data_IF_750753425597
#
_entry.id   IF_750753425597
#
_cell.length_a   1.000
_cell.length_b   1.000
_cell.length_c   1.000
_cell.angle_alpha   90.00
_cell.angle_beta   90.00
_cell.angle_gamma   90.00
#
_symmetry.space_group_name_H-M   'P 1'
#
loop_
_entity.id
_entity.type
_entity.pdbx_description
1 polymer ?
#
# COMPACT_ATOMS: atom_id res chain seq x y z
N UNK A 1 3.48 -17.47 47.69
CA UNK A 1 3.37 -15.92 47.74
C UNK A 1 5.07 -15.40 47.29
N UNK A 2 5.85 -16.47 47.93
CA UNK A 2 6.90 -16.24 47.92
C UNK A 2 7.95 -16.75 46.57
N UNK A 3 7.00 -17.54 45.79
CA UNK A 3 7.42 -18.40 44.79
C UNK A 3 7.45 -17.16 43.74
N UNK A 4 6.47 -16.59 43.67
CA UNK A 4 6.04 -15.67 42.64
C UNK A 4 6.54 -14.17 42.72
N UNK A 5 6.89 -14.07 43.68
CA UNK A 5 7.81 -12.58 43.79
C UNK A 5 8.98 -12.74 43.36
N UNK A 6 9.68 -13.95 43.79
CA UNK A 6 11.34 -14.37 42.96
C UNK A 6 10.84 -14.61 41.23
N UNK A 7 9.87 -15.05 40.78
CA UNK A 7 9.91 -14.77 39.58
C UNK A 7 9.55 -13.62 38.32
N UNK A 8 8.85 -12.60 39.38
CA UNK A 8 8.64 -11.73 38.55
C UNK A 8 10.03 -10.49 38.86
N UNK A 9 10.97 -10.70 40.04
CA UNK A 9 12.20 -10.12 40.11
C UNK A 9 13.17 -10.72 39.33
N UNK A 10 13.09 -12.10 39.03
CA UNK A 10 13.94 -12.70 38.06
C UNK A 10 13.71 -12.03 36.25
N UNK A 11 12.77 -12.17 36.24
CA UNK A 11 12.04 -11.35 34.91
C UNK A 11 12.67 -10.35 34.51
N UNK A 12 12.61 -9.11 35.90
CA UNK A 12 12.57 -7.96 35.80
C UNK A 12 14.30 -7.64 35.84
N UNK A 13 15.16 -8.66 36.09
CA UNK A 13 16.43 -8.43 36.14
C UNK A 13 16.71 -8.96 34.75
N UNK A 14 16.48 -10.06 34.22
CA UNK A 14 16.53 -10.03 32.42
C UNK A 14 16.07 -9.39 31.45
N UNK A 15 14.99 -8.91 31.73
CA UNK A 15 14.71 -7.59 30.93
C UNK A 15 16.00 -6.44 31.09
N UNK A 16 16.32 -6.17 32.11
CA UNK A 16 17.27 -5.36 32.11
C UNK A 16 18.73 -5.55 31.96
N UNK A 17 18.54 -7.23 31.95
CA UNK A 17 20.32 -7.29 31.63
C UNK A 17 20.28 -7.29 29.99
N UNK A 18 19.51 -7.43 29.19
CA UNK A 18 18.90 -7.49 27.82
C UNK A 18 18.95 -5.99 27.41
N UNK A 19 18.59 -5.40 28.24
CA UNK A 19 18.42 -3.99 27.41
C UNK A 19 20.04 -2.91 28.20
N UNK A 20 20.58 -3.96 29.06
CA UNK A 20 21.78 -3.11 29.37
C UNK A 20 23.15 -3.89 27.94
N UNK A 21 22.68 -5.23 27.60
CA UNK A 21 23.79 -5.41 26.75
C UNK A 21 23.63 -5.26 25.29
N UNK A 22 22.19 -4.68 24.78
CA UNK A 22 22.11 -3.85 23.54
C UNK A 22 22.51 -2.30 23.35
N UNK A 23 22.37 -1.62 24.58
CA UNK A 23 23.08 -0.24 24.84
C UNK A 23 25.03 -0.37 25.19
N UNK A 24 25.81 -1.70 25.17
CA UNK A 24 26.79 -2.04 26.01
C UNK A 24 27.83 -1.54 24.87
N UNK A 25 27.38 -2.01 23.37
CA UNK A 25 28.30 -1.87 22.18
C UNK A 25 28.29 -0.27 22.23
N UNK A 26 27.45 0.68 22.48
CA UNK A 26 27.71 1.91 22.10
C UNK A 26 27.75 3.07 23.05
N UNK A 27 28.56 2.07 24.34
CA UNK A 27 28.40 3.29 25.90
C UNK A 27 29.98 2.88 26.23
N UNK A 28 30.33 3.82 26.99
CA UNK A 28 31.65 3.82 28.08
C UNK A 28 31.52 2.85 29.35
N UNK A 29 31.73 1.59 29.15
CA UNK A 29 31.30 0.47 30.36
C UNK A 29 32.31 0.69 31.29
N UNK A 30 33.02 1.15 31.42
CA UNK A 30 34.11 1.95 33.18
C UNK A 30 33.62 3.19 33.37
N UNK A 31 32.68 3.86 32.84
CA UNK A 31 32.06 4.93 33.69
C UNK A 31 30.61 4.70 33.79
N UNK A 32 29.84 5.50 34.84
CA UNK A 32 28.51 5.24 35.36
C UNK A 32 27.91 6.06 34.74
N UNK A 33 26.83 5.41 33.98
CA UNK A 33 25.95 6.32 32.87
C UNK A 33 24.49 5.65 33.14
N UNK A 34 23.97 6.90 32.70
CA UNK A 34 22.14 6.56 32.68
C UNK A 34 21.39 7.00 31.38
N UNK A 35 20.91 5.96 31.09
CA UNK A 35 19.49 6.33 29.65
C UNK A 35 19.38 7.39 30.19
N UNK A 36 19.12 9.00 29.56
CA UNK A 36 17.74 9.51 29.32
C UNK A 36 16.58 9.09 29.41
N UNK A 37 15.72 9.64 29.72
CA UNK A 37 13.62 9.06 29.96
C UNK A 37 13.75 8.74 28.57
N UNK A 38 13.77 10.22 27.51
CA UNK A 38 13.29 9.59 26.79
C UNK A 38 14.07 10.11 25.81
N UNK A 39 15.31 9.34 26.01
CA UNK A 39 16.19 8.36 24.75
C UNK A 39 15.94 7.18 25.14
N UNK A 40 14.85 6.74 25.15
CA UNK A 40 14.54 5.18 24.83
C UNK A 40 13.53 5.10 24.09
N UNK A 41 14.29 5.32 23.08
CA UNK A 41 13.20 4.91 21.47
C UNK A 41 12.93 3.12 21.25
N UNK A 42 11.55 2.98 21.39
CA UNK A 42 11.12 1.47 21.02
C UNK A 42 10.70 1.80 19.47
N UNK A 43 10.85 0.82 19.12
CA UNK A 43 10.17 0.68 17.30
C UNK A 43 8.77 0.30 18.01
N UNK A 44 7.58 1.09 17.16
CA UNK A 44 6.57 1.08 17.40
C UNK A 44 5.78 0.96 16.27
N UNK A 45 5.02 0.20 16.20
CA UNK A 45 4.28 0.15 14.59
C UNK A 45 3.07 0.88 15.02
N UNK A 46 2.66 1.59 13.89
CA UNK A 46 1.39 2.32 13.77
C UNK A 46 0.00 1.54 13.91
N UNK A 47 -0.79 1.66 14.68
CA UNK A 47 -2.12 1.28 14.24
C UNK A 47 -2.48 1.74 12.92
N UNK A 48 -3.19 1.13 12.30
CA UNK A 48 -4.44 1.78 10.77
C UNK A 48 -5.38 0.59 11.28
N UNK A 49 -6.88 1.38 11.75
CA UNK A 49 -7.88 0.72 12.21
C UNK A 49 -8.65 0.74 10.86
N UNK A 50 -8.86 -0.25 10.15
CA UNK A 50 -9.64 -0.41 9.25
C UNK A 50 -10.90 -1.26 9.61
N UNK A 51 -12.22 -1.50 8.80
CA UNK A 51 -13.09 -2.04 9.04
C UNK A 51 -13.29 -3.37 8.46
N UNK A 52 -13.64 -4.68 8.80
CA UNK A 52 -13.89 -5.69 8.19
C UNK A 52 -15.33 -5.54 7.07
N UNK A 53 -15.16 -6.39 6.19
CA UNK A 53 -16.35 -5.78 4.83
C UNK A 53 -16.91 -7.61 4.36
N UNK A 54 -18.13 -7.80 4.78
CA UNK A 54 -18.72 -9.10 4.41
C UNK A 54 -18.23 -10.15 4.78
N UNK A 55 -16.93 -10.38 5.56
CA UNK A 55 -16.32 -11.31 6.21
C UNK A 55 -15.14 -11.68 5.73
N UNK A 56 -14.49 -10.30 5.10
CA UNK A 56 -13.16 -10.05 4.65
C UNK A 56 -12.10 -9.24 5.80
N UNK A 57 -10.64 -9.16 5.74
CA UNK A 57 -10.60 -8.76 6.35
C UNK A 57 -9.25 -7.57 6.03
N UNK A 58 -9.07 -6.08 6.36
CA UNK A 58 -8.85 -5.20 5.43
C UNK A 58 -7.12 -5.50 5.21
N UNK A 59 -6.33 -6.33 4.60
CA UNK A 59 -4.67 -6.08 5.09
C UNK A 59 -4.36 -4.89 4.27
N UNK A 60 -3.53 -4.07 4.73
CA UNK A 60 -2.88 -2.79 4.08
C UNK A 60 -1.43 -3.12 3.75
N UNK A 61 -1.49 -3.18 2.50
CA UNK A 61 -0.84 -3.43 1.35
C UNK A 61 0.21 -2.37 0.66
N UNK A 62 2.02 -2.92 0.16
CA UNK A 62 2.49 -1.75 -0.78
C UNK A 62 3.06 -2.39 -1.69
N UNK A 63 2.42 -2.60 -3.32
CA UNK A 63 2.51 -3.43 -3.94
C UNK A 63 3.74 -2.87 -5.02
N UNK A 64 4.67 -1.86 -4.77
CA UNK A 64 5.41 -1.01 -5.48
C UNK A 64 6.61 -0.36 -4.69
N UNK A 65 7.63 -1.03 -3.92
CA UNK A 65 9.01 -0.43 -3.47
C UNK A 65 10.08 -1.00 -3.74
N UNK A 66 11.69 -0.42 -3.42
CA UNK A 66 12.92 -0.01 -3.93
C UNK A 66 13.66 -0.48 -3.02
N UNK A 67 15.04 -0.41 -3.14
CA UNK A 67 15.76 -0.94 -2.17
C UNK A 67 17.62 -0.43 -2.90
N UNK A 68 18.40 -0.62 -1.52
CA UNK A 68 19.53 -0.28 -2.47
C UNK A 68 20.14 -1.43 -3.46
N UNK A 69 19.72 -2.50 -3.72
CA UNK A 69 20.16 -3.33 -4.54
C UNK A 69 20.01 -2.27 -5.78
N UNK A 70 19.32 -1.77 -6.24
CA UNK A 70 19.20 -0.83 -7.11
C UNK A 70 18.92 0.72 -7.01
N UNK A 71 18.36 1.65 -6.98
CA UNK A 71 18.28 3.08 -7.08
C UNK A 71 17.74 3.78 -5.56
N UNK A 72 17.30 2.74 -5.15
CA UNK A 72 16.91 3.15 -4.06
C UNK A 72 18.09 3.52 -2.40
N UNK A 73 17.62 3.76 -1.95
CA UNK A 73 18.60 4.64 -0.49
C UNK A 73 18.18 3.54 0.99
N UNK A 74 17.59 2.86 1.23
CA UNK A 74 16.91 1.68 2.21
C UNK A 74 17.36 0.17 1.55
N UNK A 75 17.85 -0.29 2.50
CA UNK A 75 18.38 -2.10 2.40
C UNK A 75 17.26 -2.85 2.52
N UNK A 76 17.26 -4.07 2.52
CA UNK A 76 16.11 -4.76 2.62
C UNK A 76 15.36 -4.82 3.68
N UNK A 77 16.16 -4.42 4.71
CA UNK A 77 15.97 -4.73 6.20
C UNK A 77 15.14 -3.65 6.90
N UNK A 78 15.60 -2.40 6.56
CA UNK A 78 15.33 -1.01 6.50
C UNK A 78 13.45 -0.85 5.93
N UNK A 79 13.08 -1.32 4.90
CA UNK A 79 12.19 -1.27 4.28
C UNK A 79 11.25 -2.25 4.85
N UNK A 80 11.45 -3.44 5.62
CA UNK A 80 10.70 -4.01 6.48
C UNK A 80 10.14 -3.46 7.86
N UNK A 81 11.63 -2.48 8.12
CA UNK A 81 11.14 -2.21 9.42
C UNK A 81 9.96 -1.16 9.07
N UNK A 82 10.34 0.15 7.77
CA UNK A 82 9.50 0.90 7.81
C UNK A 82 8.22 0.35 7.21
N UNK A 83 8.01 -0.73 6.80
CA UNK A 83 6.69 -1.19 6.15
C UNK A 83 6.20 -1.58 7.74
N UNK A 84 6.53 -2.22 8.42
CA UNK A 84 6.04 -3.06 9.75
C UNK A 84 5.94 -1.61 10.62
N UNK A 85 7.06 -0.88 10.61
CA UNK A 85 6.31 0.80 11.70
C UNK A 85 5.27 1.46 11.35
N UNK A 86 4.97 1.85 9.48
CA UNK A 86 3.60 2.60 9.04
C UNK A 86 2.39 1.07 8.95
N UNK A 87 2.71 0.60 9.19
CA UNK A 87 1.38 -0.35 9.80
C UNK A 87 0.96 -1.23 8.77
N UNK A 88 1.59 -1.66 7.89
CA UNK A 88 1.44 -2.60 6.59
C UNK A 88 1.61 -3.94 7.22
N UNK A 89 0.53 -4.75 6.32
CA UNK A 89 0.80 -6.10 6.60
C UNK A 89 1.14 -6.97 5.67
N UNK A 90 1.30 -6.23 4.31
CA UNK A 90 2.07 -7.02 3.09
C UNK A 90 2.60 -6.05 2.49
N UNK A 91 4.07 -6.42 2.08
CA UNK A 91 4.56 -6.06 0.49
C UNK A 91 5.03 -6.52 -0.35
N UNK A 92 4.78 -6.28 -1.62
CA UNK A 92 6.15 -7.04 -2.15
C UNK A 92 7.54 -5.92 -2.90
N UNK A 93 7.94 -7.34 -2.94
CA UNK A 93 9.50 -7.57 -3.17
C UNK A 93 9.39 -7.46 -4.64
N UNK A 94 9.63 -5.61 -5.04
CA UNK A 94 9.57 -4.95 -6.40
C UNK A 94 10.94 -4.77 -7.23
N UNK A 95 12.25 -5.34 -7.24
CA UNK A 95 12.92 -4.21 -7.19
C UNK A 95 13.34 -4.40 -8.98
N UNK A 96 14.09 -3.60 -9.71
CA UNK A 96 14.28 -3.12 -10.92
C UNK A 96 14.46 -4.22 -11.52
N UNK A 97 14.29 -4.63 -12.74
CA UNK A 97 14.37 -5.73 -13.62
C UNK A 97 14.34 -4.76 -15.12
N UNK A 98 15.45 -4.25 -15.76
CA UNK A 98 15.24 -3.38 -16.98
C UNK A 98 15.41 -4.53 -17.96
N UNK A 99 13.73 -4.62 -18.84
CA UNK A 99 13.51 -4.63 -19.98
C UNK A 99 13.88 -4.26 -21.08
N UNK A 100 14.80 -3.16 -21.20
CA UNK A 100 15.41 -2.07 -22.39
C UNK A 100 15.86 -3.01 -22.70
N UNK A 101 16.39 -2.64 -24.21
CA UNK A 101 17.45 -3.38 -25.19
C UNK A 101 18.62 -3.07 -24.94
N UNK A 102 19.64 -4.49 -25.02
CA UNK A 102 21.08 -3.96 -24.44
C UNK A 102 21.42 -2.91 -25.71
N UNK A 103 21.77 -2.01 -25.88
CA UNK A 103 22.67 -1.56 -27.20
C UNK A 103 23.72 -2.34 -26.98
N UNK A 104 24.12 -3.51 -28.01
CA UNK A 104 25.18 -4.71 -27.99
C UNK A 104 26.72 -3.17 -28.50
N UNK A 105 27.17 -3.62 -27.68
CA UNK A 105 28.74 -2.75 -27.52
C UNK A 105 29.31 -4.17 -27.94
N UNK A 106 29.90 -4.38 -28.96
CA UNK A 106 30.80 -5.42 -29.78
C UNK A 106 31.02 -6.59 -29.35
N UNK A 107 29.39 -7.12 -29.21
CA UNK A 107 29.77 -8.75 -29.32
C UNK A 107 30.01 -9.32 -27.26
N UNK A 108 30.54 -8.47 -26.47
CA UNK A 108 31.18 -8.87 -25.37
C UNK A 108 29.92 -9.14 -23.98
N UNK A 109 28.45 -9.19 -24.55
CA UNK A 109 27.57 -9.72 -23.78
C UNK A 109 26.61 -10.49 -24.26
N UNK A 110 26.56 -11.50 -23.69
CA UNK A 110 25.90 -12.87 -24.22
C UNK A 110 24.42 -12.67 -23.79
N UNK A 111 23.32 -13.16 -24.17
CA UNK A 111 21.79 -13.05 -23.84
C UNK A 111 21.90 -13.69 -22.58
N UNK A 112 22.65 -14.69 -22.10
CA UNK A 112 22.76 -15.57 -20.62
C UNK A 112 23.40 -14.43 -19.42
N UNK A 113 24.74 -14.07 -20.19
CA UNK A 113 25.32 -12.95 -18.88
C UNK A 113 24.39 -11.88 -18.60
N UNK A 114 23.41 -10.90 -19.76
CA UNK A 114 22.58 -10.13 -19.53
C UNK A 114 21.23 -10.50 -18.64
N UNK A 115 20.95 -11.33 -19.09
CA UNK A 115 19.86 -12.15 -18.06
C UNK A 115 20.17 -12.21 -16.48
N UNK A 116 21.19 -12.96 -16.72
CA UNK A 116 22.02 -13.11 -15.11
C UNK A 116 21.98 -11.70 -14.10
N UNK A 117 23.05 -10.81 -15.06
CA UNK A 117 23.57 -9.80 -14.41
C UNK A 117 21.88 -8.47 -13.80
N UNK A 118 21.00 -8.84 -14.95
CA UNK A 118 19.68 -7.77 -15.18
C UNK A 118 18.85 -8.11 -14.15
N UNK A 119 18.50 -9.28 -13.80
CA UNK A 119 17.49 -10.38 -12.40
C UNK A 119 18.20 -10.27 -11.21
N UNK A 120 19.59 -9.97 -11.20
CA UNK A 120 20.43 -10.39 -9.90
C UNK A 120 19.99 -9.62 -8.63
N UNK A 121 19.15 -8.16 -8.50
CA UNK A 121 18.97 -7.15 -8.21
C UNK A 121 17.08 -8.25 -7.43
N UNK A 122 16.74 -8.10 -8.80
CA UNK A 122 15.28 -8.61 -7.95
C UNK A 122 15.13 -10.11 -7.27
N UNK A 123 16.21 -10.86 -7.72
CA UNK A 123 16.70 -12.32 -6.91
C UNK A 123 16.60 -11.55 -5.50
N UNK A 124 18.12 -10.86 -5.26
CA UNK A 124 18.16 -10.56 -3.39
C UNK A 124 17.72 -10.04 -2.71
N UNK A 125 16.60 -9.15 -3.62
CA UNK A 125 15.59 -8.84 -2.89
C UNK A 125 14.67 -9.42 -2.75
N UNK A 126 14.16 -10.20 -3.28
CA UNK A 126 12.64 -11.53 -3.15
C UNK A 126 13.82 -12.27 -2.13
N UNK A 127 14.65 -12.78 -2.28
CA UNK A 127 15.62 -13.77 -1.03
C UNK A 127 15.90 -13.31 0.27
N UNK A 128 16.31 -12.06 0.37
CA UNK A 128 16.40 -10.97 1.63
C UNK A 128 14.66 -10.93 2.54
N UNK A 129 14.25 -10.19 1.18
CA UNK A 129 12.39 -10.01 2.11
C UNK A 129 12.01 -10.97 2.76
N UNK A 130 11.79 -12.13 1.95
CA UNK A 130 11.45 -13.53 2.76
C UNK A 130 11.99 -13.92 3.67
N UNK A 131 13.82 -13.86 3.99
CA UNK A 131 14.15 -14.64 4.90
C UNK A 131 13.74 -13.83 6.16
N UNK A 132 13.49 -12.75 6.48
CA UNK A 132 12.98 -12.35 7.41
C UNK A 132 11.68 -11.24 7.35
N UNK A 133 10.90 -12.08 6.35
CA UNK A 133 9.68 -11.44 6.84
C UNK A 133 9.10 -11.96 8.09
N UNK A 134 9.35 -12.70 8.57
CA UNK A 134 8.70 -13.52 10.27
C UNK A 134 8.92 -12.85 11.02
N UNK A 135 10.05 -11.83 11.07
CA UNK A 135 10.86 -11.05 11.95
C UNK A 135 9.66 -10.38 12.33
N UNK A 136 9.10 -9.49 11.46
CA UNK A 136 8.42 -9.00 10.87
C UNK A 136 6.47 -9.07 11.18
N UNK A 137 6.73 -10.18 11.11
CA UNK A 137 5.18 -10.63 10.46
C UNK A 137 4.51 -10.02 9.31
N UNK A 138 5.52 -9.78 8.18
CA UNK A 138 4.96 -9.26 7.36
C UNK A 138 4.59 -10.09 6.33
N UNK A 139 3.31 -10.31 5.30
CA UNK A 139 3.75 -11.27 4.09
C UNK A 139 4.26 -10.57 2.96
N UNK A 140 5.12 -11.17 2.70
CA UNK A 140 5.83 -10.94 1.28
C UNK A 140 5.74 -11.56 0.08
N UNK A 141 5.10 -10.63 -0.45
CA UNK A 141 4.31 -11.52 -1.91
C UNK A 141 6.01 -11.14 -3.03
N UNK A 142 5.94 -12.36 -3.40
CA UNK A 142 7.77 -12.05 -4.23
C UNK A 142 7.24 -11.27 -5.86
N UNK A 143 7.80 -10.78 -6.39
CA UNK A 143 7.94 -9.69 -7.66
C UNK A 143 9.25 -9.46 -8.42
N UNK A 144 9.02 -8.56 -9.03
CA UNK A 144 9.99 -7.72 -9.63
C UNK A 144 8.83 -6.24 -10.52
N UNK A 145 9.73 -5.64 -10.59
CA UNK A 145 9.12 -4.76 -11.64
C UNK A 145 10.23 -4.80 -13.25
N UNK A 146 9.43 -4.95 -14.20
CA UNK A 146 9.75 -4.97 -15.40
C UNK A 146 9.67 -3.48 -15.68
N UNK A 147 11.25 -3.22 -15.70
CA UNK A 147 11.19 -1.66 -16.11
C UNK A 147 11.90 -1.15 -17.70
N UNK A 148 10.69 -0.55 -18.51
CA UNK A 148 11.20 -0.50 -19.85
C UNK A 148 11.54 0.94 -19.84
N UNK A 149 12.01 1.40 -20.72
CA UNK A 149 11.69 2.77 -21.30
C UNK A 149 10.13 3.81 -21.14
N UNK A 150 10.48 4.48 -20.36
CA UNK A 150 9.40 5.17 -19.26
C UNK A 150 8.71 6.20 -20.54
N UNK A 151 9.39 6.34 -21.88
CA UNK A 151 8.23 7.30 -22.57
C UNK A 151 7.94 6.04 -23.51
N UNK A 152 8.06 5.16 -24.27
CA UNK A 152 8.68 4.08 -24.94
C UNK A 152 7.88 2.65 -24.76
N UNK A 153 8.03 1.98 -23.21
CA UNK A 153 7.56 0.59 -23.26
C UNK A 153 6.87 0.91 -21.91
N UNK A 154 6.82 1.96 -20.47
CA UNK A 154 6.51 1.90 -19.49
C UNK A 154 7.09 0.94 -18.69
N UNK A 155 5.96 0.68 -17.37
CA UNK A 155 6.61 0.03 -16.46
C UNK A 155 5.98 -1.05 -15.76
N UNK A 156 6.46 -2.10 -15.66
CA UNK A 156 5.29 -3.29 -15.09
C UNK A 156 5.35 -4.22 -13.74
N UNK A 157 5.26 -4.16 -12.48
CA UNK A 157 5.27 -4.86 -11.77
C UNK A 157 4.71 -6.65 -12.14
N UNK A 158 5.47 -7.36 -11.66
CA UNK A 158 4.75 -8.80 -12.02
C UNK A 158 5.14 -9.54 -10.50
N UNK A 159 4.00 -9.79 -10.22
CA UNK A 159 3.54 -10.17 -8.60
C UNK A 159 3.40 -11.45 -8.73
N UNK A 160 3.86 -12.30 -7.87
CA UNK A 160 3.57 -13.46 -7.26
C UNK A 160 4.69 -14.40 -8.27
N UNK A 161 5.97 -14.29 -8.64
CA UNK A 161 6.43 -14.57 -9.58
C UNK A 161 7.56 -15.85 -8.53
N UNK A 162 7.70 -17.02 -9.43
CA UNK A 162 8.12 -18.15 -8.73
C UNK A 162 10.16 -18.19 -8.81
N UNK A 163 10.30 -17.30 -9.44
CA UNK A 163 11.82 -17.56 -10.63
C UNK A 163 12.28 -15.91 -11.11
N UNK A 164 12.84 -14.99 -10.30
CA UNK A 164 12.85 -13.50 -11.16
C UNK A 164 14.34 -14.03 -12.13
N UNK A 165 15.09 -15.21 -11.92
CA UNK A 165 16.03 -15.13 -12.63
C UNK A 165 15.99 -15.40 -14.59
N UNK A 166 14.97 -15.95 -14.40
CA UNK A 166 15.13 -16.60 -15.92
C UNK A 166 13.58 -15.35 -16.64
N UNK A 167 13.32 -14.33 -16.05
CA UNK A 167 12.25 -13.24 -16.67
C UNK A 167 12.90 -12.31 -17.58
N UNK A 168 13.96 -12.13 -17.76
CA UNK A 168 14.94 -11.22 -18.79
C UNK A 168 14.90 -11.81 -20.00
N UNK A 169 14.43 -11.03 -21.37
CA UNK A 169 14.88 -11.17 -22.51
C UNK A 169 14.83 -9.81 -23.27
N UNK A 170 15.58 -9.83 -24.82
CA UNK A 170 15.90 -8.82 -24.90
C UNK A 170 14.99 -8.29 -25.94
N UNK A 171 13.19 -8.91 -26.01
CA UNK A 171 12.47 -8.30 -26.18
C UNK A 171 11.32 -8.21 -25.39
N UNK A 172 11.21 -6.80 -24.84
CA UNK A 172 10.32 -6.42 -23.57
C UNK A 172 9.46 -7.05 -23.34
N UNK A 173 8.50 -7.36 -23.80
CA UNK A 173 7.42 -7.97 -24.28
C UNK A 173 7.69 -9.25 -24.21
N UNK A 174 8.74 -10.29 -24.43
CA UNK A 174 8.60 -11.58 -23.99
C UNK A 174 9.32 -12.05 -22.58
N UNK A 175 10.02 -10.88 -21.75
CA UNK A 175 9.98 -10.45 -20.26
C UNK A 175 8.50 -10.86 -19.73
N UNK A 176 7.63 -9.95 -19.76
CA UNK A 176 6.31 -10.04 -19.42
C UNK A 176 5.42 -11.26 -20.08
N UNK A 177 5.70 -12.02 -20.27
CA UNK A 177 5.24 -13.25 -21.35
C UNK A 177 5.71 -14.21 -20.54
N UNK A 178 7.27 -14.11 -20.29
CA UNK A 178 8.06 -15.39 -19.32
C UNK A 178 7.20 -15.17 -17.66
N UNK A 179 7.12 -13.51 -17.15
CA UNK A 179 6.31 -13.56 -16.08
C UNK A 179 5.15 -13.99 -16.36
N UNK A 180 4.34 -14.27 -16.85
CA UNK A 180 2.91 -14.66 -17.06
C UNK A 180 2.94 -15.97 -17.15
N UNK A 181 3.78 -16.67 -17.88
CA UNK A 181 4.01 -18.28 -17.79
C UNK A 181 4.41 -18.59 -16.17
N UNK A 182 5.05 -17.82 -15.51
CA UNK A 182 5.18 -18.75 -14.27
C UNK A 182 3.76 -18.72 -13.44
N UNK A 183 2.87 -17.26 -14.05
CA UNK A 183 1.32 -17.35 -13.23
C UNK A 183 1.61 -16.02 -12.52
N UNK A 184 2.84 -15.56 -12.46
CA UNK A 184 2.37 -13.88 -12.17
C UNK A 184 1.12 -12.90 -12.62
N UNK A 185 0.68 -12.21 -12.15
CA UNK A 185 -0.54 -10.95 -12.05
C UNK A 185 0.48 -9.77 -12.52
N UNK A 186 0.39 -9.70 -13.25
CA UNK A 186 1.03 -7.91 -13.91
C UNK A 186 0.28 -6.94 -13.86
N UNK A 187 0.99 -6.10 -13.24
CA UNK A 187 0.57 -4.53 -13.05
C UNK A 187 0.85 -3.51 -13.81
N UNK A 188 0.21 -2.89 -14.13
CA UNK A 188 0.61 -1.45 -15.08
C UNK A 188 1.08 -0.23 -13.95
N UNK A 189 2.33 0.06 -13.72
CA UNK A 189 2.95 1.22 -13.13
C UNK A 189 3.04 2.43 -13.47
N UNK A 190 2.54 3.26 -12.38
CA UNK A 190 2.25 4.85 -12.63
C UNK A 190 2.04 5.36 -14.16
N UNK A 191 0.66 5.14 -14.64
CA UNK A 191 0.97 5.21 -16.05
C UNK A 191 1.06 6.60 -16.83
N UNK A 192 0.82 7.55 -16.13
CA UNK A 192 1.35 9.22 -16.53
C UNK A 192 3.17 9.26 -16.23
N UNK A 193 3.65 8.60 -15.78
CA UNK A 193 4.80 8.74 -15.04
C UNK A 193 5.38 9.29 -16.67
N UNK A 194 6.24 10.49 -16.37
CA UNK A 194 7.37 10.80 -17.87
C UNK A 194 6.22 11.22 -19.43
N UNK A 195 5.10 10.59 -18.97
CA UNK A 195 3.62 11.14 -20.18
C UNK A 195 3.15 12.39 -19.93
N UNK A 196 2.39 13.09 -21.26
CA UNK A 196 1.90 14.33 -21.39
C UNK A 196 0.20 13.81 -20.74
N UNK A 197 -0.02 12.86 -21.26
CA UNK A 197 -1.17 12.13 -21.22
C UNK A 197 -0.90 10.66 -20.48
N UNK A 198 -2.01 10.42 -20.72
CA UNK A 198 -2.15 8.78 -19.96
C UNK A 198 -2.76 7.86 -21.21
N UNK A 199 -2.22 8.37 -22.53
CA UNK A 199 -2.64 7.88 -24.02
C UNK A 199 -1.32 6.96 -23.63
N UNK A 200 -1.82 5.46 -23.78
CA UNK A 200 -0.79 4.54 -24.05
C UNK A 200 0.58 4.49 -25.07
N UNK A 201 1.27 4.05 -25.18
CA UNK A 201 2.25 3.79 -25.98
C UNK A 201 2.21 2.75 -26.87
N UNK A 202 2.81 2.55 -27.61
CA UNK A 202 2.68 1.07 -28.52
C UNK A 202 3.57 -0.18 -27.63
N UNK A 203 3.99 0.13 -26.82
CA UNK A 203 4.25 -0.91 -26.22
C UNK A 203 3.18 -1.44 -25.21
N UNK A 204 2.63 -0.49 -24.22
CA UNK A 204 1.55 -0.76 -23.69
C UNK A 204 0.60 -1.54 -24.31
N UNK A 205 0.51 -0.60 -25.69
CA UNK A 205 -1.12 -0.95 -26.45
C UNK A 205 -0.85 -2.85 -26.74
N UNK A 206 0.30 -3.15 -26.94
CA UNK A 206 0.73 -4.60 -27.25
C UNK A 206 0.61 -5.48 -26.02
N UNK A 207 1.08 -5.17 -24.86
CA UNK A 207 1.07 -5.95 -23.45
C UNK A 207 -0.61 -5.63 -23.14
N UNK A 208 -1.02 -4.66 -23.31
CA UNK A 208 -2.71 -4.27 -23.31
C UNK A 208 -3.59 -5.84 -24.46
N UNK A 209 -2.98 -5.69 -25.80
CA UNK A 209 -3.84 -6.49 -26.42
C UNK A 209 -3.78 -7.99 -26.71
N UNK A 210 -2.40 -8.34 -25.83
CA UNK A 210 -2.51 -9.70 -25.68
C UNK A 210 -3.25 -10.21 -23.86
N UNK A 211 -4.10 -9.36 -23.56
CA UNK A 211 -4.62 -9.54 -22.36
C UNK A 211 -3.97 -9.90 -21.08
N UNK A 212 -2.41 -9.19 -20.91
CA UNK A 212 -1.28 -9.85 -20.09
C UNK A 212 -1.37 -9.17 -18.96
N UNK A 213 -2.16 -7.78 -18.63
CA UNK A 213 -2.35 -6.54 -17.61
C UNK A 213 -3.28 -7.21 -16.67
N UNK A 214 -3.15 -7.20 -15.92
CA UNK A 214 -4.36 -7.54 -14.23
C UNK A 214 -4.78 -6.39 -13.24
N UNK A 215 -3.55 -5.70 -12.90
CA UNK A 215 -4.21 -4.28 -12.59
C UNK A 215 -3.05 -3.54 -13.06
N UNK A 216 -3.77 -2.50 -12.19
CA UNK A 216 -3.07 -0.68 -12.42
C UNK A 216 -3.16 -0.02 -11.27
N UNK A 217 -2.00 0.64 -11.17
CA UNK A 217 -1.49 1.99 -10.44
C UNK A 217 -3.02 2.88 -10.69
N UNK A 218 -3.65 3.10 -9.45
CA UNK A 218 -4.21 4.30 -9.37
C UNK A 218 -3.91 5.44 -8.77
N UNK A 219 -3.18 5.09 -7.89
CA UNK A 219 -2.03 6.06 -7.39
C UNK A 219 -0.57 5.86 -6.80
N UNK A 220 0.03 6.55 -7.32
CA UNK A 220 1.63 6.19 -7.01
C UNK A 220 2.60 7.31 -6.42
N UNK A 221 2.60 6.89 -5.07
CA UNK A 221 3.73 8.16 -4.64
C UNK A 221 2.63 9.02 -4.10
N UNK A 222 3.07 10.52 -4.39
CA UNK A 222 1.90 11.53 -4.76
C UNK A 222 1.11 11.86 -5.75
N UNK A 223 1.30 11.14 -6.30
CA UNK A 223 0.61 11.12 -7.79
C UNK A 223 -1.15 10.12 -7.53
N UNK A 224 -1.53 10.91 -8.16
CA UNK A 224 -3.60 10.14 -8.47
C UNK A 224 -3.72 10.26 -10.13
N UNK A 225 -4.12 9.66 -10.25
CA UNK A 225 -4.64 9.49 -11.85
C UNK A 225 -6.07 9.41 -12.06
N UNK A 226 -6.94 9.98 -12.09
CA UNK A 226 -8.34 9.76 -11.80
C UNK A 226 -8.80 9.21 -13.41
N UNK A 227 -7.96 9.39 -14.74
CA UNK A 227 -8.77 8.98 -15.97
C UNK A 227 -8.31 7.53 -16.36
N UNK A 228 -7.10 7.14 -14.96
CA UNK A 228 -6.98 5.63 -15.42
C UNK A 228 -8.06 4.76 -14.63
N UNK A 229 -9.07 5.08 -14.13
CA UNK A 229 -10.11 4.48 -13.57
C UNK A 229 -10.84 4.43 -15.62
N UNK A 230 -11.10 4.72 -16.14
CA UNK A 230 -11.59 4.24 -17.47
C UNK A 230 -10.92 3.10 -17.84
N UNK A 231 -9.58 3.23 -17.91
CA UNK A 231 -8.70 1.75 -18.61
C UNK A 231 -8.75 0.68 -17.44
N UNK A 232 -9.01 0.84 -16.03
CA UNK A 232 -9.28 0.26 -15.30
C UNK A 232 -11.10 -0.61 -15.65
N UNK A 233 -11.56 -0.04 -15.79
CA UNK A 233 -12.60 -0.60 -15.83
C UNK A 233 -12.96 -1.24 -17.73
N UNK A 234 -12.54 -0.35 -18.66
CA UNK A 234 -12.31 -1.32 -19.72
C UNK A 234 -11.48 -2.51 -19.89
N UNK A 235 -10.71 -2.63 -19.08
CA UNK A 235 -9.87 -4.12 -18.92
C UNK A 235 -10.18 -4.65 -18.03
N UNK A 236 -11.05 -4.42 -17.02
CA UNK A 236 -10.95 -5.11 -15.98
C UNK A 236 -9.75 -5.23 -14.90
N UNK A 237 -9.50 -4.74 -14.77
CA UNK A 237 -8.29 -4.36 -13.74
C UNK A 237 -8.33 -4.48 -12.59
N UNK A 238 -7.74 -4.76 -11.31
CA UNK A 238 -8.09 -4.52 -10.18
C UNK A 238 -6.70 -3.09 -10.02
N UNK A 239 -7.24 -2.29 -9.19
CA UNK A 239 -6.70 -1.15 -9.02
C UNK A 239 -5.47 -1.20 -7.66
N UNK A 240 -4.63 -0.13 -7.64
CA UNK A 240 -3.39 -0.43 -6.63
C UNK A 240 -3.19 1.28 -6.44
N UNK A 241 -2.93 1.29 -4.72
CA UNK A 241 -2.01 2.59 -4.70
C UNK A 241 -1.24 2.09 -4.15
N UNK A 242 0.21 2.78 -4.36
CA UNK A 242 1.60 1.89 -4.20
C UNK A 242 2.54 3.29 -3.79
N UNK A 243 3.82 3.07 -3.32
CA UNK A 243 5.05 4.25 -2.74
C UNK A 243 5.59 4.43 -3.87
N UNK A 244 6.31 3.29 -4.82
CA UNK A 244 7.65 3.41 -5.42
C UNK A 244 8.40 3.95 -4.96
N UNK A 245 8.50 3.88 -3.51
CA UNK A 245 9.81 4.81 -2.71
C UNK A 245 11.17 4.20 -2.46
N UNK A 246 11.58 5.07 -3.40
CA UNK A 246 13.53 4.65 -3.40
C UNK A 246 14.04 5.79 -2.51
N UNK A 247 13.54 6.81 -1.41
CA UNK A 247 13.85 7.71 -0.31
C UNK A 247 13.33 6.92 0.88
N UNK A 248 13.51 6.92 2.28
CA UNK A 248 12.83 7.02 3.42
C UNK A 248 11.55 7.02 3.65
N UNK A 249 10.29 6.57 4.03
CA UNK A 249 9.21 6.57 4.16
C UNK A 249 8.99 7.84 4.87
N UNK A 250 9.52 7.72 5.87
CA UNK A 250 9.24 9.15 7.36
C UNK A 250 9.41 10.30 6.48
N UNK A 251 10.75 10.28 5.39
CA UNK A 251 10.57 11.92 5.04
C UNK A 251 9.33 12.12 3.98
N UNK A 252 8.73 11.06 3.34
CA UNK A 252 7.71 11.34 2.58
C UNK A 252 5.95 11.77 3.35
N UNK A 253 6.37 10.74 4.35
CA UNK A 253 4.78 10.42 4.65
C UNK A 253 5.03 10.60 6.39
N UNK A 254 5.79 9.97 7.48
CA UNK A 254 5.17 10.21 8.65
C UNK A 254 5.94 11.65 9.52
N UNK A 255 6.68 11.80 8.49
CA UNK A 255 7.27 13.55 9.51
C UNK A 255 6.30 14.45 9.04
N UNK A 256 5.84 14.57 7.82
CA UNK A 256 4.81 15.20 7.75
C UNK A 256 3.10 14.92 8.31
N UNK A 257 2.89 13.89 9.06
CA UNK A 257 1.64 13.43 9.94
C UNK A 257 0.81 12.91 8.87
N UNK A 258 1.44 12.09 7.56
CA UNK A 258 0.41 11.21 6.83
C UNK A 258 0.50 10.25 7.00
N UNK A 259 -0.72 9.07 6.57
CA UNK A 259 -0.39 7.92 6.40
C UNK A 259 0.51 7.24 5.28
N UNK A 260 1.07 6.61 5.12
CA UNK A 260 2.12 5.60 3.88
C UNK A 260 0.63 5.47 2.89
N UNK A 261 1.02 5.67 1.37
CA UNK A 261 0.52 5.13 0.52
C UNK A 261 -0.17 3.59 0.84
N UNK A 262 -0.98 3.16 0.78
CA UNK A 262 -1.56 1.37 0.52
C UNK A 262 -2.24 1.14 -0.15
N UNK A 263 -2.69 0.11 -0.86
CA UNK A 263 -3.44 -0.94 -1.47
C UNK A 263 -4.39 -1.21 0.08
N UNK A 264 -5.71 -1.43 -0.18
CA UNK A 264 -6.24 -2.20 0.86
C UNK A 264 -6.82 -3.40 0.60
N UNK A 265 -6.22 -4.50 0.75
CA UNK A 265 -6.63 -5.94 0.32
C UNK A 265 -7.65 -6.78 0.89
N UNK A 266 -8.90 -6.34 0.64
CA UNK A 266 -10.10 -7.62 1.35
C UNK A 266 -9.53 -8.99 1.41
N UNK A 267 -8.40 -9.52 2.04
CA UNK A 267 -8.74 -11.02 2.18
C UNK A 267 -9.84 -11.89 3.30
N UNK A 268 -9.62 -12.92 3.02
CA UNK A 268 -9.82 -13.63 4.28
C UNK A 268 -8.94 -14.28 5.23
N UNK A 269 -7.80 -14.50 4.89
CA UNK A 269 -6.43 -14.84 5.52
C UNK A 269 -5.03 -14.03 4.91
N UNK A 270 -4.46 -13.56 5.69
CA UNK A 270 -3.04 -13.19 5.37
C UNK A 270 -2.56 -14.40 5.27
N UNK A 271 -2.22 -15.15 3.85
CA UNK A 271 -1.86 -15.94 3.08
C UNK A 271 -1.41 -15.26 1.37
N UNK A 272 -0.56 -16.14 1.04
CA UNK A 272 -0.44 -15.51 -0.47
C UNK A 272 -1.75 -15.75 -1.40
N UNK A 273 -2.27 -17.06 -1.15
CA UNK A 273 -3.01 -17.47 -1.89
C UNK A 273 -4.00 -16.41 -1.76
N UNK A 274 -4.93 -16.05 -0.45
CA UNK A 274 -5.72 -15.58 0.19
C UNK A 274 -5.78 -13.91 -0.62
N UNK A 275 -4.39 -13.92 -0.58
CA UNK A 275 -4.22 -12.09 -1.05
C UNK A 275 -4.44 -12.03 -2.72
N UNK A 276 -4.04 -13.27 -3.11
CA UNK A 276 -3.76 -13.32 -5.26
C UNK A 276 -5.18 -13.29 -5.36
N UNK A 277 -5.94 -14.20 -4.46
CA UNK A 277 -7.58 -14.49 -5.04
C UNK A 277 -8.42 -12.98 -4.44
N UNK A 278 -8.05 -12.29 -3.70
CA UNK A 278 -8.36 -11.14 -3.00
C UNK A 278 -8.39 -10.25 -4.50
N UNK A 279 -6.66 -10.01 -5.01
CA UNK A 279 -6.52 -9.17 -6.24
C UNK A 279 -7.27 -9.67 -7.56
N UNK A 280 -7.42 -11.07 -7.95
CA UNK A 280 -8.28 -11.53 -8.79
C UNK A 280 -9.62 -11.24 -8.78
N UNK A 281 -10.41 -10.68 -7.65
CA UNK A 281 -11.64 -10.78 -7.63
C UNK A 281 -11.75 -9.27 -6.91
N UNK A 282 -10.94 -8.45 -7.68
CA UNK A 282 -10.70 -6.93 -7.58
C UNK A 282 -11.35 -5.80 -6.40
N UNK A 283 -10.98 -7.23 -5.24
CA UNK A 283 -11.08 -6.61 -3.66
C UNK A 283 -10.22 -5.66 -3.03
N UNK A 284 -9.49 -4.48 -3.84
CA UNK A 284 -8.84 -3.68 -3.48
C UNK A 284 -9.63 -2.00 -3.44
N UNK A 285 -9.08 -1.67 -2.32
CA UNK A 285 -9.31 0.34 -2.58
C UNK A 285 -7.77 0.68 -2.31
N UNK A 286 -7.88 1.71 -3.00
CA UNK A 286 -6.64 2.50 -2.77
C UNK A 286 -6.61 3.59 -1.95
N UNK A 287 -5.59 3.80 -1.26
CA UNK A 287 -5.94 5.19 -0.18
C UNK A 287 -3.78 5.80 -0.89
N UNK A 288 -3.92 7.13 -0.88
CA UNK A 288 -3.37 7.83 -0.53
C UNK A 288 -3.42 9.53 0.13
N UNK A 289 -2.78 9.94 0.94
CA UNK A 289 -3.03 11.31 1.34
C UNK A 289 -4.56 11.80 1.41
N UNK A 290 -4.88 10.94 2.25
CA UNK A 290 -6.63 11.09 2.74
C UNK A 290 -7.33 11.00 1.91
N UNK A 291 -7.24 10.43 0.37
CA UNK A 291 -7.92 10.35 -0.41
C UNK A 291 -8.03 8.57 -0.92
N UNK A 292 -9.23 8.14 -1.11
CA UNK A 292 -9.88 6.51 -1.21
C UNK A 292 -10.19 6.57 -3.21
N UNK A 293 -9.44 5.58 -3.51
CA UNK A 293 -10.32 5.07 -5.14
C UNK A 293 -10.58 3.80 -5.15
N UNK A 294 -11.73 3.38 -5.69
CA UNK A 294 -11.98 1.63 -6.05
C UNK A 294 -13.31 1.80 -6.29
N UNK A 295 -13.50 0.84 -6.46
CA UNK A 295 -15.12 0.19 -7.02
C UNK A 295 -16.36 1.26 -5.86
N UNK A 296 -16.73 1.28 -6.61
CA UNK A 296 -18.22 2.40 -6.49
C UNK A 296 -18.45 1.36 -4.93
N UNK A 297 -19.31 0.38 -5.38
CA UNK A 297 -19.48 -0.28 -4.31
C UNK A 297 -19.07 -0.82 -3.22
N UNK A 298 -17.84 -1.22 -3.35
CA UNK A 298 -16.98 -1.70 -2.12
C UNK A 298 -16.56 -0.23 -1.24
N UNK A 299 -15.93 0.80 -2.30
CA UNK A 299 -16.21 2.08 -1.29
C UNK A 299 -17.07 2.67 -0.34
N UNK A 300 -18.68 2.00 -1.00
CA UNK A 300 -20.13 2.54 0.21
C UNK A 300 -19.37 1.61 0.90
N UNK A 301 -19.66 0.42 0.63
CA UNK A 301 -19.74 -0.98 1.71
C UNK A 301 -18.44 -0.40 2.97
N UNK A 302 -17.40 -0.30 2.50
CA UNK A 302 -16.33 0.24 3.60
C UNK A 302 -16.77 1.60 4.39
N UNK A 303 -17.34 2.76 3.78
CA UNK A 303 -17.39 3.95 4.29
C UNK A 303 -18.71 3.74 5.58
N UNK A 304 -20.21 2.51 4.74
CA UNK A 304 -20.83 2.14 6.00
C UNK A 304 -20.22 1.63 7.13
N UNK A 305 -19.65 0.49 6.65
CA UNK A 305 -18.54 -0.16 8.10
C UNK A 305 -18.09 0.51 8.82
N UNK A 306 -17.51 2.23 8.44
CA UNK A 306 -16.17 2.63 8.87
C UNK A 306 -16.83 3.94 9.70
N UNK A 307 -18.46 4.09 9.36
CA UNK A 307 -19.07 5.87 9.86
C UNK A 307 -20.56 5.25 10.51
N UNK A 308 -20.84 5.26 11.84
CA UNK A 308 -22.28 5.30 12.31
C UNK A 308 -23.20 6.19 12.41
N UNK A 309 -23.38 5.99 12.42
CA UNK A 309 -24.97 7.20 12.48
C UNK A 309 -25.89 7.37 14.41
N UNK A 310 -25.70 8.06 14.97
CA UNK A 310 -26.70 8.37 16.04
C UNK A 310 -27.31 9.42 15.47
N UNK A 311 -28.65 9.54 16.19
CA UNK A 311 -29.92 10.30 15.77
C UNK A 311 -29.68 11.18 17.35
N UNK A 312 -29.92 12.31 17.38
CA UNK A 312 -29.95 13.32 18.84
C UNK A 312 -31.09 13.87 19.33
N UNK A 313 -31.44 15.14 18.45
CA UNK A 313 -32.53 15.85 18.92
C UNK A 313 -33.34 16.39 17.57
N UNK A 314 -34.31 16.56 17.92
CA UNK A 314 -35.14 17.14 16.56
C UNK A 314 -35.46 18.61 17.39
N UNK A 315 -35.25 19.31 16.72
CA UNK A 315 -36.08 20.88 16.60
C UNK A 315 -37.31 21.00 15.96
N UNK A 316 -38.34 21.11 17.21
CA UNK A 316 -39.88 20.98 16.31
C UNK A 316 -40.17 22.12 15.14
N UNK A 317 -39.49 23.42 15.85
CA UNK A 317 -39.94 24.54 15.32
C UNK A 317 -39.53 24.78 13.61
N UNK A 318 -38.34 24.39 13.85
CA UNK A 318 -37.39 24.38 12.53
C UNK A 318 -37.12 23.40 11.74
N UNK A 319 -38.13 21.73 12.26
CA UNK A 319 -38.02 20.63 11.72
C UNK A 319 -36.31 20.17 11.25
N UNK A 320 -35.76 20.53 11.91
CA UNK A 320 -34.07 20.36 11.90
C UNK A 320 -33.92 18.99 12.84
N UNK A 321 -32.97 18.17 12.65
CA UNK A 321 -32.75 17.27 13.33
C UNK A 321 -31.07 17.03 13.89
N UNK A 322 -30.40 17.48 14.90
CA UNK A 322 -28.93 16.85 14.75
C UNK A 322 -28.38 15.54 14.73
N UNK A 323 -27.60 15.34 14.11
CA UNK A 323 -26.75 13.60 14.20
C UNK A 323 -25.74 13.60 14.28
N UNK A 324 -25.13 12.70 15.08
CA UNK A 324 -23.82 12.56 15.65
C UNK A 324 -23.20 11.41 14.16
N UNK A 325 -22.54 11.63 13.75
CA UNK A 325 -21.56 10.83 12.86
C UNK A 325 -20.28 10.78 13.51
N UNK A 326 -19.90 9.18 13.62
CA UNK A 326 -18.93 8.54 14.35
C UNK A 326 -17.96 7.78 13.05
N UNK A 327 -16.97 8.53 12.78
CA UNK A 327 -15.77 7.68 12.77
C UNK A 327 -14.87 6.49 12.90
N UNK A 328 -15.44 5.55 12.90
CA UNK A 328 -14.56 4.33 13.32
C UNK A 328 -13.00 3.44 12.67
N UNK A 329 -12.59 4.38 11.55
CA UNK A 329 -11.56 4.21 10.77
C UNK A 329 -10.37 5.16 11.72
N UNK A 330 -9.05 5.00 10.83
CA UNK A 330 -8.03 5.50 10.77
C UNK A 330 -7.40 6.55 9.51
N UNK A 331 -8.69 6.29 8.66
CA UNK A 331 -9.08 6.82 7.59
C UNK A 331 -9.88 8.38 7.71
N UNK A 332 -9.27 9.65 6.93
CA UNK A 332 -10.34 10.91 6.78
C UNK A 332 -11.33 10.84 6.02
N UNK A 333 -12.86 11.46 6.35
CA UNK A 333 -13.26 11.07 5.12
C UNK A 333 -14.19 12.67 4.65
N UNK A 334 -14.03 13.49 3.42
CA UNK A 334 -14.87 14.96 3.38
C UNK A 334 -16.12 14.57 2.75
N UNK A 335 -17.15 14.83 3.42
CA UNK A 335 -18.72 15.18 3.30
C UNK A 335 -18.80 15.78 2.60
N UNK A 336 -20.30 15.94 1.54
CA UNK A 336 -21.27 16.84 1.70
C UNK A 336 -22.75 16.42 1.80
N UNK A 337 -23.40 16.64 2.56
CA UNK A 337 -24.41 16.85 2.51
C UNK A 337 -25.46 17.72 1.95
N UNK A 338 -26.33 17.06 0.75
CA UNK A 338 -27.17 18.14 -0.07
C UNK A 338 -26.69 18.89 -0.89
N UNK A 339 -26.20 20.08 -0.62
CA UNK A 339 -25.89 21.50 -1.08
C UNK A 339 -24.88 22.28 -0.03
N UNK A 340 -24.67 21.57 0.77
CA UNK A 340 -24.24 22.42 2.53
C UNK A 340 -22.46 22.09 1.86
N UNK A 341 -21.86 22.89 2.39
CA UNK A 341 -20.45 22.83 2.50
C UNK A 341 -19.41 22.04 3.07
N UNK A 342 -18.48 21.61 2.66
CA UNK A 342 -18.10 20.13 3.14
C UNK A 342 -17.77 20.05 4.16
N UNK A 343 -18.32 18.88 4.55
CA UNK A 343 -17.06 18.77 6.18
C UNK A 343 -16.13 17.51 6.34
N UNK A 344 -15.24 17.72 7.14
CA UNK A 344 -14.64 16.27 7.29
C UNK A 344 -14.36 15.89 8.36
N UNK A 345 -14.88 14.41 8.39
CA UNK A 345 -14.95 13.81 9.39
C UNK A 345 -13.35 12.90 9.28
N UNK A 346 -12.86 13.89 11.10
CA UNK A 346 -11.41 12.74 11.27
C UNK A 346 -11.49 11.76 11.43
N UNK A 347 -10.37 10.82 11.62
CA UNK A 347 -10.14 9.61 12.00
C UNK A 347 -10.60 9.50 13.31
N UNK A 348 -11.19 8.54 13.88
CA UNK A 348 -11.72 8.10 15.23
C UNK A 348 -12.16 9.02 15.87
N UNK A 349 -13.29 9.77 15.49
CA UNK A 349 -13.99 10.81 15.57
C UNK A 349 -15.46 10.94 16.09
N UNK A 350 -15.91 11.65 16.36
CA UNK A 350 -17.55 12.03 15.89
C UNK A 350 -17.31 13.32 15.49
N UNK A 351 -18.64 14.33 14.89
CA UNK A 351 -18.55 15.27 14.56
C UNK A 351 -20.76 15.21 14.47
N UNK A 352 -21.18 16.57 14.88
CA UNK A 352 -22.16 16.83 14.61
C UNK A 352 -22.69 17.19 14.15
N UNK A 353 -23.49 17.08 12.83
CA UNK A 353 -24.30 17.49 11.55
C UNK A 353 -25.99 18.04 12.12
N UNK A 354 -26.58 19.08 11.44
CA UNK A 354 -27.76 19.43 11.19
C UNK A 354 -28.33 18.80 10.01
N UNK A 355 -29.83 18.28 9.94
CA UNK A 355 -30.27 18.04 8.64
C UNK A 355 -31.61 18.06 8.65
N UNK A 356 -32.51 17.65 7.95
CA UNK A 356 -33.91 17.58 7.90
C UNK A 356 -33.98 16.80 8.58
N UNK A 357 -35.25 16.40 9.73
CA UNK A 357 -35.59 15.33 10.05
C UNK A 357 -36.71 14.95 9.08
N UNK A 358 -36.44 13.58 9.40
CA UNK A 358 -37.66 13.28 8.73
C UNK A 358 -37.65 12.33 7.55
N UNK A 359 -36.39 13.08 6.72
CA UNK A 359 -35.43 12.61 5.26
C UNK A 359 -34.48 11.33 5.61
N UNK A 360 -34.15 10.43 4.33
CA UNK A 360 -32.93 9.94 4.54
C UNK A 360 -31.91 11.38 4.39
N UNK A 361 -30.73 11.15 4.77
CA UNK A 361 -29.60 11.46 4.75
C UNK A 361 -28.73 10.84 3.95
N UNK A 362 -28.85 11.26 2.64
CA UNK A 362 -27.96 11.29 1.37
C UNK A 362 -26.41 12.09 1.91
N UNK A 363 -25.10 12.01 1.93
CA UNK A 363 -23.87 12.54 1.37
C UNK A 363 -23.10 11.95 0.41
N UNK A 364 -22.65 13.06 -0.28
CA UNK A 364 -21.39 12.64 -1.30
C UNK A 364 -20.36 12.88 -0.36
N UNK A 365 -19.41 11.67 -0.62
CA UNK A 365 -18.03 11.11 0.20
C UNK A 365 -17.19 11.67 -1.13
N UNK A 366 -16.53 13.09 -0.86
CA UNK A 366 -15.65 14.00 -1.61
C UNK A 366 -14.46 13.51 -1.80
N UNK A 367 -13.85 12.30 -0.50
CA UNK A 367 -12.51 11.58 -0.65
C UNK A 367 -12.69 11.02 -0.86
N UNK A 368 -13.49 10.08 -1.37
CA UNK A 368 -13.86 9.04 -2.49
C UNK A 368 -14.19 9.16 -3.73
N UNK A 369 -13.30 8.16 -4.50
CA UNK A 369 -13.34 8.32 -6.05
C UNK A 369 -13.44 7.19 -6.59
N UNK A 370 -14.75 6.83 -6.86
CA UNK A 370 -15.75 5.62 -8.33
C UNK A 370 -14.96 5.99 -9.90
N UNK A 371 -14.34 6.93 -10.11
CA UNK A 371 -14.31 7.44 -11.75
C UNK A 371 -13.63 8.54 -11.89
N UNK A 372 -13.60 8.74 -12.97
CA UNK A 372 -12.51 9.92 -13.24
C UNK A 372 -12.91 11.85 -12.45
N UNK A 373 -14.28 11.89 -12.94
CA UNK A 373 -14.62 12.93 -11.92
C UNK A 373 -16.12 12.35 -11.21
N UNK A 374 -16.13 11.17 -10.27
CA UNK A 374 -17.17 10.45 -9.66
C UNK A 374 -16.99 10.00 -8.37
N UNK A 375 -17.57 10.66 -7.46
CA UNK A 375 -17.82 10.38 -6.27
C UNK A 375 -19.30 9.36 -5.80
N UNK A 376 -18.92 8.65 -4.79
CA UNK A 376 -19.54 7.74 -4.10
C UNK A 376 -20.52 8.45 -3.65
N UNK A 377 -22.37 8.60 -3.41
CA UNK A 377 -23.63 8.67 -3.03
C UNK A 377 -24.08 7.73 -2.21
N UNK A 378 -23.64 8.11 -0.80
CA UNK A 378 -24.00 6.84 0.41
C UNK A 378 -25.32 7.49 1.46
N UNK A 379 -26.10 6.52 2.05
CA UNK A 379 -27.09 6.78 3.11
C UNK A 379 -26.85 6.45 4.02
N UNK A 380 -26.77 7.62 4.74
CA UNK A 380 -26.64 7.77 6.53
C UNK A 380 -27.78 6.70 7.02
N UNK A 381 -27.76 6.04 7.65
CA UNK A 381 -28.81 5.15 8.41
C UNK A 381 -29.66 6.30 9.81
#
# INVERSE_FOLDING_TARGET
MKRTLFLISALFMALSAVAQEYNSRYQCVNEPQTLLPEGYVRMSRREVILPNINGYTPYKADLHIHTTYADGVVNVKGRMEEAWSDGLDIIAATEHLSIRPVADKEGQTTPESAKIKRSANAVKFVDGATKIADDFGLLVIPGVELTGDAKTQGHFNALFTTDNSVLYDYDGLQSIRNARQQGALIMHNHPGWRHSTLDMTKFEEAVYAEGLVDGLELMNGTYFYPRAFNTAKQHKLFMTSNTDIHTTTARVYTENGHLRNMTIIFAKELTLASVREALEAHRTLCYSFGTLGGDEKLLKEFFEASVTTKRLSVNKKSKNQRVMLTNCSSLPYTLRIGNDNPIILRPLSSTIVTVKAGKPISCTVLSMWCGADEHPVVKLQ
#
